data_IF_507671491860
#
_entry.id   IF_507671491860
#
_cell.length_a   1.000
_cell.length_b   1.000
_cell.length_c   1.000
_cell.angle_alpha   90.00
_cell.angle_beta   90.00
_cell.angle_gamma   90.00
#
_symmetry.space_group_name_H-M   'P 1'
#
loop_
_entity.id
_entity.type
_entity.pdbx_description
1 polymer ?
#
# COMPACT_ATOMS: atom_id res chain seq x y z
N UNK A 1 -38.85 -1.93 -5.76
CA UNK A 1 -37.57 -3.02 -4.76
C UNK A 1 -36.66 -3.31 -5.50
N UNK A 2 -36.28 -2.81 -6.91
CA UNK A 2 -35.14 -3.63 -7.30
C UNK A 2 -33.65 -2.89 -6.93
N UNK A 3 -33.95 -1.78 -6.47
CA UNK A 3 -32.46 -0.43 -5.83
C UNK A 3 -32.30 -1.16 -4.92
N UNK A 4 -32.85 -1.77 -3.60
CA UNK A 4 -32.45 -1.94 -2.71
C UNK A 4 -31.61 -3.56 -2.26
N UNK A 5 -32.26 -4.02 -2.96
CA UNK A 5 -31.24 -4.96 -3.70
C UNK A 5 -29.44 -4.73 -3.97
N UNK A 6 -29.66 -4.00 -5.05
CA UNK A 6 -28.38 -3.04 -5.32
C UNK A 6 -27.24 -2.24 -4.09
N UNK A 7 -28.27 -1.87 -3.61
CA UNK A 7 -27.13 -0.89 -2.48
C UNK A 7 -26.97 -1.86 -1.47
N UNK A 8 -27.39 -3.09 -0.86
CA UNK A 8 -27.04 -4.53 -0.27
C UNK A 8 -26.01 -4.33 -0.44
N UNK A 9 -25.86 -5.40 -1.97
CA UNK A 9 -24.68 -5.84 -2.77
C UNK A 9 -23.62 -4.95 -2.13
N UNK A 10 -23.53 -3.50 -3.00
CA UNK A 10 -22.88 -2.68 -2.85
C UNK A 10 -22.29 -2.19 -1.57
N UNK A 11 -22.65 -2.42 -0.18
CA UNK A 11 -22.26 -1.99 0.89
C UNK A 11 -21.86 -3.19 1.32
N UNK A 12 -22.36 -4.88 1.05
CA UNK A 12 -21.54 -5.64 1.70
C UNK A 12 -20.30 -5.91 0.92
N UNK A 13 -20.14 -5.09 -0.56
CA UNK A 13 -18.67 -5.82 -1.28
C UNK A 13 -17.95 -4.19 -0.20
N UNK A 14 -18.37 -3.33 0.02
CA UNK A 14 -17.73 -2.35 1.09
C UNK A 14 -17.50 -2.64 2.51
N UNK A 15 -18.21 -3.48 2.84
CA UNK A 15 -17.77 -4.01 4.26
C UNK A 15 -17.19 -4.99 4.47
N UNK A 16 -16.35 -5.68 3.32
CA UNK A 16 -15.76 -7.05 3.39
C UNK A 16 -14.58 -6.46 2.90
N UNK A 17 -13.97 -5.24 2.37
CA UNK A 17 -12.92 -4.67 1.76
C UNK A 17 -12.30 -4.18 3.58
N UNK A 18 -12.97 -3.44 4.23
CA UNK A 18 -12.80 -3.19 5.78
C UNK A 18 -12.30 -4.27 6.55
N UNK A 19 -12.69 -5.07 6.67
CA UNK A 19 -12.26 -6.38 7.58
C UNK A 19 -10.78 -6.58 7.78
N UNK A 20 -10.14 -6.71 6.46
CA UNK A 20 -8.74 -6.70 6.29
C UNK A 20 -7.77 -5.90 7.06
N UNK A 21 -8.45 -4.86 6.94
CA UNK A 21 -7.68 -3.20 7.65
C UNK A 21 -7.55 -3.12 9.16
N UNK A 22 -8.91 -3.92 9.59
CA UNK A 22 -8.90 -4.04 10.89
C UNK A 22 -8.43 -5.32 11.65
N UNK A 23 -7.60 -6.16 10.65
CA UNK A 23 -6.72 -7.15 11.54
C UNK A 23 -5.42 -6.70 12.56
N UNK A 24 -5.58 -6.22 13.30
CA UNK A 24 -4.70 -5.55 14.94
C UNK A 24 -3.10 -5.67 14.44
N UNK A 25 -2.91 -7.30 13.80
CA UNK A 25 -1.89 -7.76 13.66
C UNK A 25 -0.93 -7.28 12.48
N UNK A 26 -1.82 -6.87 11.69
CA UNK A 26 -1.45 -6.42 10.10
C UNK A 26 -0.65 -4.94 10.17
N UNK A 27 -1.11 -4.37 11.47
CA UNK A 27 -0.47 -2.78 11.34
C UNK A 27 -0.05 -2.58 12.47
N UNK A 28 1.49 -2.02 12.32
CA UNK A 28 2.19 -1.15 13.32
C UNK A 28 3.41 -2.43 13.89
N UNK A 29 3.60 -3.56 13.23
CA UNK A 29 4.56 -3.98 13.18
C UNK A 29 6.17 -4.00 12.08
N UNK A 30 7.16 -3.40 12.23
CA UNK A 30 7.78 -2.89 11.37
C UNK A 30 8.40 -4.49 11.09
N UNK A 31 8.57 -5.07 10.33
CA UNK A 31 9.62 -6.19 9.84
C UNK A 31 10.48 -5.43 8.97
N UNK A 32 11.32 -6.07 8.58
CA UNK A 32 12.26 -5.45 7.81
C UNK A 32 12.38 -5.66 6.40
N UNK A 33 12.23 -4.30 6.09
CA UNK A 33 11.82 -3.85 4.57
C UNK A 33 13.01 -3.32 4.09
N UNK A 34 13.57 -3.59 3.15
CA UNK A 34 14.98 -2.87 2.35
C UNK A 34 14.40 -1.97 1.87
N UNK A 35 14.67 -0.89 1.64
CA UNK A 35 14.08 -0.35 0.90
C UNK A 35 15.36 0.33 -0.26
N UNK A 36 15.08 0.33 -1.34
CA UNK A 36 15.97 0.83 -2.41
C UNK A 36 15.98 1.85 -3.38
N UNK A 37 16.66 2.71 -3.41
CA UNK A 37 16.17 4.31 -4.55
C UNK A 37 16.90 3.99 -5.84
N UNK A 38 15.78 4.17 -6.45
CA UNK A 38 16.34 3.82 -8.39
C UNK A 38 16.07 5.39 -8.09
N UNK A 39 16.71 6.14 -7.54
CA UNK A 39 17.04 7.74 -8.00
C UNK A 39 15.74 8.51 -8.55
N UNK A 40 15.25 9.65 -8.76
CA UNK A 40 14.34 10.39 -9.43
C UNK A 40 13.03 10.44 -8.84
N UNK A 41 13.07 10.17 -7.29
CA UNK A 41 11.73 9.92 -6.89
C UNK A 41 11.51 8.68 -7.04
N UNK A 42 11.88 7.44 -7.25
CA UNK A 42 11.43 6.22 -7.47
C UNK A 42 12.37 5.12 -6.27
N UNK A 43 11.35 4.47 -5.39
CA UNK A 43 11.94 3.73 -4.57
C UNK A 43 10.99 2.69 -4.80
N UNK A 44 12.30 1.26 -4.58
CA UNK A 44 11.80 -0.09 -4.50
C UNK A 44 11.26 -0.55 -2.88
N UNK A 45 10.65 -1.07 -2.64
CA UNK A 45 10.07 -1.75 -0.90
C UNK A 45 10.86 -3.39 -1.65
N UNK A 46 11.31 -3.90 -0.62
CA UNK A 46 11.29 -5.61 -1.42
C UNK A 46 10.40 -6.44 -0.25
N UNK A 47 9.39 -5.20 0.23
CA UNK A 47 8.35 -6.25 1.29
C UNK A 47 6.93 -6.26 0.64
N UNK A 48 6.03 -7.51 0.98
CA UNK A 48 5.01 -7.60 0.25
C UNK A 48 3.81 -7.02 1.21
N UNK A 49 2.90 -7.12 0.69
CA UNK A 49 1.44 -7.19 1.89
C UNK A 49 1.31 -6.66 2.28
N UNK A 50 0.77 -6.34 3.72
CA UNK A 50 1.06 -5.56 5.28
C UNK A 50 2.78 -4.83 5.94
N UNK A 51 3.69 -6.10 4.98
CA UNK A 51 4.72 -5.38 6.12
C UNK A 51 5.04 -4.32 4.65
N UNK A 52 5.00 -4.00 3.40
CA UNK A 52 4.90 -3.03 2.24
C UNK A 52 4.20 -1.75 3.00
N UNK A 53 2.30 -1.97 3.60
CA UNK A 53 1.99 -1.47 4.60
C UNK A 53 3.08 0.02 5.47
N UNK A 54 3.44 -1.23 5.81
CA UNK A 54 3.68 -0.69 7.10
C UNK A 54 5.40 0.32 7.20
N UNK A 55 6.35 -0.26 6.28
CA UNK A 55 7.35 0.14 5.78
C UNK A 55 7.17 1.85 5.28
N UNK A 56 5.78 1.49 3.75
CA UNK A 56 6.18 2.68 3.53
C UNK A 56 5.36 3.92 4.66
N UNK A 57 4.30 3.29 5.22
CA UNK A 57 4.11 4.46 6.60
C UNK A 57 5.44 5.17 7.18
N UNK A 58 6.28 4.36 7.62
CA UNK A 58 7.73 4.83 8.23
C UNK A 58 8.82 5.27 7.50
N UNK A 59 8.45 4.95 6.04
CA UNK A 59 9.33 5.87 4.81
C UNK A 59 8.65 7.19 4.96
N UNK A 60 7.26 7.07 4.94
CA UNK A 60 6.98 8.37 4.75
C UNK A 60 6.93 9.26 6.10
N UNK A 61 6.94 8.92 7.25
CA UNK A 61 7.16 9.41 8.48
C UNK A 61 8.78 10.14 8.45
N UNK A 62 9.57 9.24 8.11
CA UNK A 62 11.05 9.77 8.29
C UNK A 62 11.28 10.35 6.84
N UNK A 63 10.72 10.74 6.18
CA UNK A 63 10.52 11.49 4.80
C UNK A 63 10.12 13.07 4.67
N UNK A 64 9.42 13.80 5.86
CA UNK A 64 8.62 14.63 5.35
C UNK A 64 8.43 15.44 4.35
N UNK A 65 9.60 15.55 3.56
CA UNK A 65 10.08 16.54 2.44
C UNK A 65 9.29 15.83 1.35
N UNK A 66 8.51 14.90 1.33
CA UNK A 66 8.67 13.83 -0.02
C UNK A 66 7.18 13.52 0.21
N UNK A 67 6.13 13.62 -1.15
CA UNK A 67 5.07 13.02 -0.89
C UNK A 67 4.25 11.73 -1.89
N UNK A 68 3.87 10.84 -1.79
CA UNK A 68 3.41 9.98 -2.69
C UNK A 68 2.69 10.29 -3.54
N UNK A 69 3.29 10.08 -4.89
CA UNK A 69 2.53 10.27 -6.02
C UNK A 69 1.80 9.08 -6.73
N UNK A 70 2.11 7.85 -6.62
CA UNK A 70 1.75 6.64 -6.94
C UNK A 70 2.90 5.51 -6.87
N UNK A 71 1.46 4.23 -6.47
CA UNK A 71 2.38 3.13 -6.51
C UNK A 71 2.27 1.53 -7.59
N UNK A 72 2.90 0.36 -7.53
CA UNK A 72 2.18 -0.29 -7.68
C UNK A 72 3.30 -1.71 -7.72
N UNK A 73 2.47 -3.06 -7.33
CA UNK A 73 3.43 -4.02 -6.75
C UNK A 73 3.96 -4.75 -7.83
N UNK A 74 5.21 -4.79 -7.53
CA UNK A 74 6.22 -5.71 -8.97
C UNK A 74 5.42 -7.18 -8.90
N UNK A 75 5.67 -7.48 -9.70
CA UNK A 75 5.38 -9.29 -10.51
C UNK A 75 4.44 -8.98 -11.61
N UNK A 76 3.72 -10.41 -12.05
CA UNK A 76 2.83 -10.66 -13.13
C UNK A 76 2.37 -11.79 -12.93
N UNK A 77 0.88 -11.93 -14.00
CA UNK A 77 -0.28 -13.05 -13.58
C UNK A 77 -0.93 -13.07 -12.43
N UNK A 78 -1.20 -11.68 -11.70
CA UNK A 78 -2.63 -10.83 -10.49
C UNK A 78 -1.80 -11.37 -9.68
N UNK A 79 -0.41 -11.56 -9.51
CA UNK A 79 0.77 -11.62 -8.00
C UNK A 79 1.23 -10.13 -7.60
N UNK A 80 0.77 -9.31 -8.48
CA UNK A 80 1.50 -7.89 -7.76
C UNK A 80 1.92 -7.52 -6.21
N UNK A 81 2.66 -7.46 -5.76
CA UNK A 81 2.91 -7.19 -4.47
C UNK A 81 2.69 -8.21 -3.25
N UNK A 82 2.51 -9.57 -3.75
CA UNK A 82 1.93 -11.02 -3.74
C UNK A 82 3.61 -11.24 -2.77
N UNK A 83 4.16 -11.36 -3.83
CA UNK A 83 5.22 -12.41 -3.88
C UNK A 83 7.21 -11.72 -4.26
N UNK A 84 6.46 -10.52 -4.90
CA UNK A 84 7.75 -9.64 -5.34
C UNK A 84 6.96 -7.94 -4.43
N UNK A 85 7.68 -7.69 -4.34
CA UNK A 85 7.89 -5.78 -3.68
C UNK A 85 7.10 -5.32 -4.24
N UNK A 86 7.23 -3.94 -3.82
CA UNK A 86 6.57 -2.80 -4.54
C UNK A 86 7.39 -1.85 -5.07
N UNK A 87 7.40 -0.64 -6.08
CA UNK A 87 7.46 0.68 -7.05
C UNK A 87 6.67 1.41 -6.15
N UNK A 88 7.46 2.74 -5.80
CA UNK A 88 6.66 3.70 -5.16
C UNK A 88 7.24 4.74 -5.66
N UNK A 89 6.60 5.84 -6.14
CA UNK A 89 7.28 6.96 -7.08
C UNK A 89 6.72 8.19 -5.74
N UNK A 90 7.91 8.75 -5.47
CA UNK A 90 7.38 10.24 -4.47
C UNK A 90 8.10 11.68 -5.64
N UNK A 91 7.34 12.87 -5.07
CA UNK A 91 7.74 13.90 -5.37
C UNK A 91 8.36 14.89 -4.35
N UNK A 92 9.51 15.27 -4.63
CA UNK A 92 9.64 16.36 -3.10
C UNK A 92 9.15 17.38 -3.04
N UNK A 93 8.22 17.57 -2.14
CA UNK A 93 7.47 19.05 -1.75
C UNK A 93 8.33 19.98 -1.36
N UNK A 94 8.36 20.94 -2.46
CA UNK A 94 9.17 22.39 -2.44
C UNK A 94 8.21 23.34 -1.72
N UNK A 95 8.54 23.58 -0.58
CA UNK A 95 7.79 24.77 0.24
C UNK A 95 8.14 26.18 -0.31
#
# INVERSE_FOLDING_TARGET
MKYFRVCAIVAALLLSACGRANVQDNVGKAAACSVLDYQNGVYYFDCTEANFGNALSQFIASHPNLSLVTLTGNGTGGHYGTVDGYFAVFQILRR
#
